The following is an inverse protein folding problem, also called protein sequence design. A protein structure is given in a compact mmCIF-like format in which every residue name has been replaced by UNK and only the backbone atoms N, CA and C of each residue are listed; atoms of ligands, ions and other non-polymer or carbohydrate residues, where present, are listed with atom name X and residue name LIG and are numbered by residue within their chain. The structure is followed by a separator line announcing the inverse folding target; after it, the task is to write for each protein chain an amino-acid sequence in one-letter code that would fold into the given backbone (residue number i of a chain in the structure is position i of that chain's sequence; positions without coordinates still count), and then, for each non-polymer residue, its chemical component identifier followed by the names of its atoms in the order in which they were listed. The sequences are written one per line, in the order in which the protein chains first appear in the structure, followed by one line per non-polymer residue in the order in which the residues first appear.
data_IF_631810016775
#
_entry.id   IF_631810016775
#
_cell.length_a   1.000
_cell.length_b   1.000
_cell.length_c   1.000
_cell.angle_alpha   90.00
_cell.angle_beta   90.00
_cell.angle_gamma   90.00
#
_symmetry.space_group_name_H-M   'P 1'
#
loop_
_entity.id
_entity.type
_entity.pdbx_description
1 polymer ?
#
# COMPACT_ATOMS: atom_id res chain seq x y z
N UNK A 1 2.24 8.89 -18.05
CA UNK A 1 3.70 8.47 -18.42
C UNK A 1 4.69 8.81 -18.04
N UNK A 2 5.94 8.12 -17.52
CA UNK A 2 6.58 8.51 -17.12
C UNK A 2 8.16 8.00 -17.68
N UNK A 3 9.12 9.18 -17.55
CA UNK A 3 10.63 9.10 -17.42
C UNK A 3 11.01 8.08 -16.71
N UNK A 4 12.18 7.42 -16.71
CA UNK A 4 13.20 6.86 -16.12
C UNK A 4 13.54 7.65 -14.67
N UNK A 5 13.67 9.18 -15.09
CA UNK A 5 14.32 9.99 -13.93
C UNK A 5 12.83 10.76 -13.57
N UNK A 6 11.85 10.41 -13.87
CA UNK A 6 10.42 11.31 -13.30
C UNK A 6 10.23 10.06 -11.95
N UNK A 7 10.21 8.62 -12.51
CA UNK A 7 10.51 7.29 -11.71
C UNK A 7 11.30 7.60 -10.84
N UNK A 8 12.17 7.60 -11.31
CA UNK A 8 13.63 7.87 -9.61
C UNK A 8 13.76 8.87 -8.91
N UNK A 9 12.56 10.31 -9.44
CA UNK A 9 12.43 11.27 -8.51
C UNK A 9 11.19 10.62 -7.45
N UNK A 10 9.67 10.28 -8.27
CA UNK A 10 8.37 9.69 -7.64
C UNK A 10 9.29 8.52 -6.83
N UNK A 11 9.84 7.93 -6.88
CA UNK A 11 9.79 6.74 -6.25
C UNK A 11 10.47 6.70 -5.00
N UNK A 12 11.43 7.82 -4.91
CA UNK A 12 12.18 8.40 -3.98
C UNK A 12 10.98 9.10 -2.49
N UNK A 13 9.83 9.90 -3.31
CA UNK A 13 9.10 10.42 -2.49
C UNK A 13 7.91 9.25 -2.10
N UNK A 14 7.71 8.06 -2.78
CA UNK A 14 6.87 7.53 -2.54
C UNK A 14 7.45 6.49 -1.25
N UNK A 15 8.93 6.36 -1.31
CA UNK A 15 9.44 5.81 -0.11
C UNK A 15 9.19 6.41 0.97
N UNK A 16 9.77 8.01 1.10
CA UNK A 16 9.88 8.64 2.18
C UNK A 16 7.95 8.51 2.63
N UNK A 17 7.05 8.34 1.69
CA UNK A 17 5.61 8.49 2.18
C UNK A 17 5.74 6.85 3.03
N UNK A 18 6.29 5.88 2.57
CA UNK A 18 5.92 4.72 3.47
C UNK A 18 6.85 4.84 4.68
N UNK A 19 7.95 5.31 4.85
CA UNK A 19 8.68 5.54 5.97
C UNK A 19 7.87 6.60 7.07
N UNK A 20 7.86 7.78 6.33
CA UNK A 20 7.39 8.61 7.27
C UNK A 20 6.03 8.43 7.64
N UNK A 21 5.25 9.13 6.54
CA UNK A 21 3.41 9.18 6.68
C UNK A 21 2.88 7.59 6.86
N UNK A 22 3.89 6.51 6.76
CA UNK A 22 3.25 4.99 6.72
C UNK A 22 3.34 4.74 8.02
N UNK A 23 4.87 5.22 8.51
CA UNK A 23 5.60 4.86 10.07
C UNK A 23 6.19 3.58 9.72
N UNK A 24 6.50 3.00 8.31
CA UNK A 24 7.15 1.31 8.30
C UNK A 24 8.88 1.85 7.96
N UNK A 25 9.05 0.26 9.05
CA UNK A 25 10.60 0.72 8.96
C UNK A 25 11.18 -0.64 8.07
N UNK A 26 12.35 -1.01 7.95
CA UNK A 26 13.16 -2.36 6.99
C UNK A 26 12.41 -3.34 7.47
N UNK A 27 12.48 -4.13 6.59
CA UNK A 27 11.73 -5.36 6.96
C UNK A 27 10.23 -5.59 7.35
N UNK A 28 9.70 -4.17 7.36
CA UNK A 28 8.05 -4.00 7.54
C UNK A 28 7.53 -4.92 6.02
N UNK A 29 6.07 -5.53 6.48
CA UNK A 29 5.79 -6.27 5.11
C UNK A 29 4.60 -5.10 4.55
N UNK A 30 4.28 -5.03 2.92
CA UNK A 30 3.16 -4.22 2.84
C UNK A 30 2.33 -4.89 1.54
N UNK A 31 1.01 -5.22 1.96
CA UNK A 31 0.56 -6.05 1.08
C UNK A 31 -0.39 -4.88 0.04
N UNK A 32 -0.13 -5.09 -1.22
CA UNK A 32 -0.47 -4.12 -2.36
C UNK A 32 -1.25 -4.86 -3.23
N UNK A 33 -2.89 -4.34 -3.04
CA UNK A 33 -3.71 -5.22 -3.88
C UNK A 33 -4.10 -3.88 -4.77
N UNK A 34 -4.15 -3.83 -6.09
CA UNK A 34 -4.16 -2.86 -6.93
C UNK A 34 -4.27 -3.04 -8.36
N UNK A 35 -5.12 -2.88 -9.00
CA UNK A 35 -5.48 -2.87 -10.87
C UNK A 35 -3.91 -2.69 -11.22
N UNK A 36 -4.15 -2.54 -12.61
CA UNK A 36 -2.81 -2.50 -13.41
C UNK A 36 -2.66 -1.27 -13.54
N UNK A 37 -2.19 -0.17 -12.60
CA UNK A 37 -1.96 1.38 -12.68
C UNK A 37 -0.55 1.47 -12.25
N UNK A 38 -0.16 2.78 -13.20
CA UNK A 38 1.30 2.90 -12.77
C UNK A 38 2.06 2.73 -11.40
N UNK A 39 0.89 3.58 -10.46
CA UNK A 39 1.18 3.20 -8.82
C UNK A 39 1.94 2.13 -8.52
N UNK A 40 1.40 1.05 -8.99
CA UNK A 40 1.89 -0.50 -8.54
C UNK A 40 2.84 -0.81 -8.90
N UNK A 41 3.57 -0.04 -9.98
CA UNK A 41 5.81 -0.06 -10.21
C UNK A 41 6.06 1.37 -9.12
N UNK A 42 5.38 2.46 -8.96
CA UNK A 42 6.05 3.04 -8.29
C UNK A 42 6.37 2.69 -6.82
N UNK A 43 5.22 1.94 -6.54
CA UNK A 43 5.37 0.96 -5.19
C UNK A 43 6.17 0.61 -5.18
N UNK A 44 6.58 -0.45 -6.08
CA UNK A 44 7.06 -1.63 -5.89
C UNK A 44 8.56 -1.45 -5.69
N UNK A 45 8.94 -0.11 -6.63
CA UNK A 45 10.56 0.27 -6.63
C UNK A 45 10.96 1.06 -4.89
N UNK A 46 9.56 1.97 -4.59
CA UNK A 46 9.84 2.41 -3.43
C UNK A 46 9.93 1.61 -2.03
N UNK A 47 9.07 0.28 -2.31
CA UNK A 47 9.28 -0.37 -1.05
C UNK A 47 10.89 -0.99 -1.06
N UNK A 48 11.21 -1.49 -2.33
CA UNK A 48 12.78 -1.61 -2.69
C UNK A 48 13.95 -0.79 -2.04
N UNK A 49 13.66 0.56 -2.25
CA UNK A 49 14.26 1.96 -1.75
C UNK A 49 14.56 1.89 -0.29
N UNK A 50 12.97 1.53 0.27
CA UNK A 50 13.23 1.56 2.19
C UNK A 50 13.31 0.41 2.25
N UNK A 51 13.44 -0.26 2.13
CA UNK A 51 13.84 -1.67 2.57
C UNK A 51 12.92 -2.54 3.00
N UNK A 52 11.42 -2.25 2.51
CA UNK A 52 10.14 -2.67 2.95
C UNK A 52 9.63 -3.97 1.80
N UNK A 53 9.38 -4.87 2.42
CA UNK A 53 8.89 -6.19 2.02
C UNK A 53 7.81 -6.19 1.23
N UNK A 54 7.40 -5.70 -0.33
CA UNK A 54 6.66 -5.71 -1.05
C UNK A 54 5.79 -6.90 -1.02
N UNK A 55 4.69 -7.18 -0.75
CA UNK A 55 3.67 -7.96 -0.68
C UNK A 55 2.50 -8.19 -2.15
N UNK A 56 2.68 -8.68 -3.33
CA UNK A 56 1.66 -8.22 -4.53
C UNK A 56 0.21 -8.92 -4.00
N UNK A 57 -0.41 -8.15 -4.48
CA UNK A 57 -1.89 -9.17 -4.29
C UNK A 57 -2.63 -9.10 -5.18
N UNK A 58 -3.58 -10.07 -5.99
CA UNK A 58 -4.55 -9.73 -6.97
C UNK A 58 -5.45 -9.05 -6.59
N UNK A 59 -6.46 -8.20 -7.51
CA UNK A 59 -7.64 -7.44 -7.08
C UNK A 59 -8.86 -8.19 -6.96
N UNK A 60 -8.88 -9.52 -7.50
CA UNK A 60 -9.87 -10.65 -7.00
C UNK A 60 -9.69 -10.82 -6.03
N UNK A 61 -9.13 -10.30 -4.35
CA UNK A 61 -8.92 -10.93 -3.64
C UNK A 61 -10.34 -10.20 -2.58
N UNK A 62 -10.66 -11.65 -1.78
CA UNK A 62 -12.30 -11.38 -1.00
C UNK A 62 -11.47 -10.61 -0.23
N UNK A 63 -12.37 -10.19 0.71
CA UNK A 63 -12.57 -10.09 2.60
C UNK A 63 -11.49 -10.88 3.27
N UNK A 64 -11.74 -12.36 2.97
CA UNK A 64 -11.38 -13.53 3.57
C UNK A 64 -9.85 -13.56 3.38
N UNK A 65 -9.58 -13.03 2.05
CA UNK A 65 -8.41 -13.57 1.53
C UNK A 65 -7.75 -12.65 1.79
N UNK A 66 -7.97 -11.36 2.06
CA UNK A 66 -7.48 -10.38 2.68
C UNK A 66 -6.69 -10.29 3.84
N UNK A 67 -8.01 -10.86 4.93
CA UNK A 67 -7.79 -11.06 6.45
C UNK A 67 -6.65 -12.18 6.67
N UNK A 68 -6.84 -13.18 6.22
CA UNK A 68 -5.95 -14.34 6.14
C UNK A 68 -4.51 -13.49 5.55
N UNK A 69 -4.06 -13.01 4.68
CA UNK A 69 -3.20 -12.54 4.31
C UNK A 69 -2.31 -11.73 5.25
N UNK A 70 -3.37 -10.62 5.53
CA UNK A 70 -2.31 -9.89 6.43
C UNK A 70 -1.94 -10.38 7.90
N UNK A 71 -2.90 -11.00 8.33
CA UNK A 71 -2.15 -11.93 9.82
C UNK A 71 -1.09 -12.89 9.36
N UNK A 72 -1.40 -14.06 7.94
CA UNK A 72 -0.52 -14.39 7.78
C UNK A 72 0.74 -13.67 7.80
N UNK A 73 1.06 -12.76 6.82
CA UNK A 73 2.65 -12.15 6.55
C UNK A 73 2.45 -11.18 7.78
N UNK A 74 1.71 -10.89 8.66
CA UNK A 74 1.94 -9.43 10.09
C UNK A 74 2.61 -8.52 9.14
N UNK A 75 1.38 -8.18 8.21
CA UNK A 75 1.67 -6.91 7.55
C UNK A 75 1.68 -5.18 8.32
N UNK A 76 2.09 -4.51 8.46
CA UNK A 76 1.92 -3.44 8.55
C UNK A 76 1.12 -2.42 7.90
N UNK A 77 1.35 -2.73 7.02
CA UNK A 77 0.54 -1.35 5.93
C UNK A 77 -0.46 -2.65 4.71
N UNK A 78 -1.44 -1.66 4.05
CA UNK A 78 -1.37 -2.61 3.11
C UNK A 78 -1.85 -1.36 2.15
N UNK A 79 -1.69 -1.40 0.48
CA UNK A 79 -1.88 -0.55 -0.18
C UNK A 79 -3.20 -0.81 -0.68
N UNK A 80 -4.10 -0.09 -1.51
CA UNK A 80 -5.51 -0.24 -2.19
C UNK A 80 -6.15 0.54 -2.90
N UNK A 81 -6.97 0.44 -3.89
CA UNK A 81 -7.94 1.39 -4.38
C UNK A 81 -9.36 1.40 -3.81
N UNK A 82 -10.40 2.90 -4.27
CA UNK A 82 -11.87 2.67 -3.49
C UNK A 82 -12.37 2.10 -3.74
N UNK A 83 -12.49 0.72 -4.72
CA UNK A 83 -13.40 -0.34 -4.81
C UNK A 83 -12.82 -1.09 -4.09
N UNK A 84 -11.89 -1.69 -2.84
CA UNK A 84 -11.88 -2.77 -2.39
C UNK A 84 -11.74 -2.28 -1.38
N UNK A 85 -11.16 -0.80 -0.88
CA UNK A 85 -10.89 -0.22 0.30
C UNK A 85 -12.24 -0.76 1.22
N UNK A 86 -13.69 -0.85 1.03
CA UNK A 86 -14.65 -1.43 2.00
C UNK A 86 -14.44 -2.88 1.92
N UNK A 87 -13.95 -3.70 1.36
CA UNK A 87 -13.92 -4.97 1.73
C UNK A 87 -12.52 -5.32 2.85
N UNK A 88 -11.21 -4.43 2.69
CA UNK A 88 -10.28 -3.86 3.63
C UNK A 88 -10.87 -3.07 5.40
N UNK A 89 -12.19 -2.61 4.99
CA UNK A 89 -12.37 -1.95 6.35
C UNK A 89 -13.09 -2.87 6.74
N UNK A 90 -14.50 -4.45 6.56
CA UNK A 90 -14.54 -4.99 6.76
C UNK A 90 -13.68 -6.21 7.69
N UNK A 91 -12.51 -6.05 7.76
CA UNK A 91 -11.20 -7.04 7.95
C UNK A 91 -10.52 -6.35 8.80
N UNK A 92 -10.63 -4.91 9.23
CA UNK A 92 -9.67 -4.44 9.90
C UNK A 92 -10.05 -5.07 11.71
N UNK A 93 -11.10 -5.02 12.41
CA UNK A 93 -11.39 -5.45 13.74
C UNK A 93 -10.67 -7.25 13.66
N UNK A 94 -9.90 -7.13 13.01
CA UNK A 94 -9.14 -8.97 12.99
C UNK A 94 -7.36 -8.62 12.72
N UNK A 95 -7.04 -7.62 12.36
CA UNK A 95 -6.01 -6.64 11.81
C UNK A 95 -5.22 -6.58 12.74
N UNK A 96 -4.49 -7.38 13.75
CA UNK A 96 -3.92 -6.64 14.80
C UNK A 96 -2.15 -5.96 14.64
N UNK A 97 -1.58 -6.02 13.49
CA UNK A 97 -0.21 -5.93 13.60
C UNK A 97 -0.73 -4.96 12.12
N UNK A 98 -1.90 -4.41 11.57
CA UNK A 98 -1.57 -3.12 10.57
C UNK A 98 -1.87 -1.85 11.02
N UNK A 99 -0.57 -1.01 10.95
CA UNK A 99 -0.33 0.67 10.85
C UNK A 99 -1.07 1.75 10.44
N UNK A 100 -1.21 1.13 9.54
CA UNK A 100 -1.41 2.29 7.96
C UNK A 100 -2.07 1.79 6.93
N UNK A 101 -2.70 2.20 6.18
CA UNK A 101 -3.50 1.99 5.17
C UNK A 101 -3.90 3.19 4.35
N UNK A 102 -2.83 2.70 2.73
CA UNK A 102 -3.26 3.62 1.91
C UNK A 102 -3.64 3.52 0.52
N UNK A 103 -4.22 4.74 -0.05
CA UNK A 103 -5.30 4.68 -1.28
C UNK A 103 -4.69 5.30 -2.32
N UNK A 104 -4.62 4.46 -2.95
CA UNK A 104 -4.43 4.90 -4.75
C UNK A 104 -5.36 4.57 -5.36
N UNK A 105 -5.94 6.44 -5.72
CA UNK A 105 -7.49 6.74 -6.59
C UNK A 105 -7.42 8.37 -6.13
N UNK A 106 -8.77 9.21 -6.94
CA UNK A 106 -9.02 10.42 -6.65
C UNK A 106 -9.74 11.25 -5.36
N UNK A 107 -10.20 9.19 -4.61
CA UNK A 107 -11.04 9.59 -3.54
C UNK A 107 -10.23 9.58 -2.07
N UNK A 108 -10.55 10.75 -1.73
CA UNK A 108 -10.39 10.33 -0.08
C UNK A 108 -11.39 9.62 0.95
N UNK A 109 -10.84 9.24 2.04
CA UNK A 109 -11.69 8.48 3.07
C UNK A 109 -11.15 8.68 4.61
N UNK A 110 -11.75 8.28 4.78
CA UNK A 110 -11.09 8.37 6.34
C UNK A 110 -10.43 7.38 7.46
N UNK A 111 -9.23 7.79 7.70
CA UNK A 111 -8.42 6.89 8.50
C UNK A 111 -7.71 6.58 7.07
N UNK A 112 -7.62 6.95 5.90
CA UNK A 112 -6.96 6.41 5.27
C UNK A 112 -6.02 7.67 4.54
N UNK A 113 -4.40 7.10 4.48
CA UNK A 113 -3.49 8.12 3.38
C UNK A 113 -3.94 8.19 2.13
N UNK A 114 -3.87 9.08 1.32
CA UNK A 114 -3.96 8.99 -0.29
C UNK A 114 -2.35 9.08 -0.39
N UNK A 115 -2.18 8.21 -1.82
CA UNK A 115 -1.13 8.23 -2.05
C UNK A 115 -0.44 9.48 -3.20
N UNK A 116 -1.47 9.84 -3.77
CA UNK A 116 -1.59 11.02 -4.81
C UNK A 116 -1.56 12.36 -4.38
N UNK A 117 -1.90 12.39 -2.98
CA UNK A 117 -2.10 13.93 -1.87
C UNK A 117 -0.84 13.53 -1.56
N UNK A 118 0.10 12.49 -1.28
CA UNK A 118 1.63 12.61 -0.31
C UNK A 118 2.58 12.77 -1.87
N UNK A 119 2.33 12.62 -2.50
CA UNK A 119 3.37 12.89 -3.53
C UNK A 119 3.68 13.87 -4.53
#
# INVERSE_FOLDING_TARGET
KWSFEELGSLSRKAANVLSEACGLQRGDRVVAVLPRVPEWWLLNVACMRAGIVFMPGTSQLTAKDISYRLQASKAKCIVTDDTLAPAVESVLPGSQFLKSKLLVGQGSRDGWLNLKELL
#
